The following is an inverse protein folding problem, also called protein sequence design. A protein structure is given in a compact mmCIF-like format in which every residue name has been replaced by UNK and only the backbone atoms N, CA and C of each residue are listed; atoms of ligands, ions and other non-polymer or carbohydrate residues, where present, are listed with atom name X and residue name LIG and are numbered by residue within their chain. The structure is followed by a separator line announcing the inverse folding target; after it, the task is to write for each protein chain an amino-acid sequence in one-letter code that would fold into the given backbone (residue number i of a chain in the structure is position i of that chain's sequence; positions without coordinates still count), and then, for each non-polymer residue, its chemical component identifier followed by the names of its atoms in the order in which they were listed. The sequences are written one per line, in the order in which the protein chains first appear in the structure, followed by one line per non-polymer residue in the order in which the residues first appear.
data_IF_757890082052
#
_entry.id   IF_757890082052
#
_cell.length_a   1.000
_cell.length_b   1.000
_cell.length_c   1.000
_cell.angle_alpha   90.00
_cell.angle_beta   90.00
_cell.angle_gamma   90.00
#
_symmetry.space_group_name_H-M   'P 1'
#
loop_
_entity.id
_entity.type
_entity.pdbx_description
1 polymer ?
#
# COMPACT_ATOMS: atom_id res chain seq x y z
N UNK A 1 29.49 7.94 19.66
CA UNK A 1 28.37 8.53 19.64
C UNK A 1 27.81 7.86 18.22
N UNK A 2 26.76 6.92 18.50
CA UNK A 2 26.25 6.65 17.36
C UNK A 2 25.57 5.27 17.53
N UNK A 3 24.53 4.74 18.13
CA UNK A 3 23.98 3.74 18.86
C UNK A 3 24.68 2.19 18.48
N UNK A 4 25.20 1.66 19.44
CA UNK A 4 25.09 0.03 19.19
C UNK A 4 23.71 -0.44 18.45
N UNK A 5 23.92 -1.45 17.91
CA UNK A 5 23.04 -1.97 17.68
C UNK A 5 22.59 -2.97 18.20
N UNK A 6 21.90 -2.78 19.53
CA UNK A 6 20.81 -4.21 20.16
C UNK A 6 19.88 -4.92 19.05
N UNK A 7 20.52 -5.85 18.93
CA UNK A 7 20.33 -7.50 18.59
C UNK A 7 19.05 -7.54 19.38
N UNK A 8 17.95 -7.79 19.35
CA UNK A 8 16.94 -8.41 19.69
C UNK A 8 15.71 -7.85 19.99
N UNK A 9 15.41 -7.03 18.87
CA UNK A 9 13.55 -6.36 18.84
C UNK A 9 13.30 -6.40 17.49
N UNK A 10 13.03 -7.25 16.60
CA UNK A 10 13.58 -7.55 15.63
C UNK A 10 12.39 -7.00 14.17
N UNK A 11 11.76 -6.04 14.73
CA UNK A 11 10.54 -6.20 13.61
C UNK A 11 10.46 -4.35 13.02
N UNK A 12 10.63 -4.16 11.91
CA UNK A 12 10.84 -3.40 11.28
C UNK A 12 9.34 -2.50 11.63
N UNK A 13 10.01 -0.68 11.94
CA UNK A 13 8.73 0.33 12.43
C UNK A 13 8.32 0.07 11.22
N UNK A 14 6.49 0.57 11.09
CA UNK A 14 5.61 0.72 10.97
C UNK A 14 5.63 1.99 9.55
N UNK A 15 6.24 3.03 10.20
CA UNK A 15 6.43 4.05 9.17
C UNK A 15 7.87 3.52 8.14
N UNK A 16 8.52 2.72 8.92
CA UNK A 16 10.04 2.48 8.01
C UNK A 16 9.55 1.26 7.07
N UNK A 17 8.41 0.40 7.08
CA UNK A 17 7.81 -0.63 6.38
C UNK A 17 6.98 0.05 5.36
N UNK A 18 6.09 0.60 5.84
CA UNK A 18 5.37 1.58 4.76
C UNK A 18 6.01 2.63 3.71
N UNK A 19 7.21 3.47 4.19
CA UNK A 19 7.97 3.99 3.40
C UNK A 19 8.68 3.19 2.08
N UNK A 20 8.94 2.27 2.76
CA UNK A 20 9.97 1.40 1.92
C UNK A 20 8.94 0.68 0.19
N UNK A 21 7.54 -0.19 1.45
CA UNK A 21 6.39 0.07 0.00
C UNK A 21 6.42 1.38 -0.97
N UNK A 22 5.73 2.10 -0.15
CA UNK A 22 5.62 3.52 -0.90
C UNK A 22 6.76 4.10 -2.20
N UNK A 23 7.89 3.68 -1.43
CA UNK A 23 9.16 4.10 -2.49
C UNK A 23 8.80 3.56 -4.07
N UNK A 24 8.79 1.53 -3.17
CA UNK A 24 8.38 0.45 -4.73
C UNK A 24 7.39 0.66 -5.57
N UNK A 25 6.27 1.62 -4.95
CA UNK A 25 4.74 1.88 -6.15
C UNK A 25 5.16 3.05 -6.80
N UNK A 26 6.28 4.34 -6.16
CA UNK A 26 6.31 5.24 -6.89
C UNK A 26 7.44 5.05 -8.11
N UNK A 27 7.96 3.87 -7.61
CA UNK A 27 9.21 3.52 -9.14
C UNK A 27 8.30 2.64 -9.91
N UNK A 28 7.72 2.07 -9.57
CA UNK A 28 6.54 1.33 -10.73
C UNK A 28 5.52 2.20 -11.39
N UNK A 29 5.17 3.14 -10.75
CA UNK A 29 3.98 3.42 -11.06
C UNK A 29 4.85 4.94 -12.58
N UNK A 30 5.76 5.56 -11.67
CA UNK A 30 6.58 6.36 -12.79
C UNK A 30 7.38 5.71 -13.95
N UNK A 31 7.76 4.41 -13.53
CA UNK A 31 8.02 3.21 -15.07
C UNK A 31 7.03 3.07 -16.04
N UNK A 32 5.83 2.69 -15.37
CA UNK A 32 4.55 2.81 -16.41
C UNK A 32 3.96 3.62 -16.93
N UNK A 33 4.63 5.07 -16.39
CA UNK A 33 3.92 6.15 -16.92
C UNK A 33 4.51 6.71 -17.84
N UNK A 34 6.11 6.27 -17.80
CA UNK A 34 7.02 6.40 -19.18
C UNK A 34 6.59 5.61 -19.83
N UNK A 35 6.56 4.58 -19.91
CA UNK A 35 6.33 3.50 -21.01
C UNK A 35 4.67 3.31 -21.15
N UNK A 36 3.85 4.00 -20.83
CA UNK A 36 2.61 4.72 -21.31
C UNK A 36 3.11 5.82 -22.45
N UNK A 37 3.47 6.47 -22.39
CA UNK A 37 3.98 7.65 -22.89
C UNK A 37 4.74 6.93 -24.02
N UNK A 38 5.84 6.56 -23.63
CA UNK A 38 6.42 6.20 -25.06
C UNK A 38 6.48 5.14 -26.25
N UNK A 39 4.92 4.11 -25.09
CA UNK A 39 3.96 3.26 -26.37
C UNK A 39 3.17 3.53 -27.30
N UNK A 40 2.34 4.70 -26.66
CA UNK A 40 1.52 5.58 -27.48
C UNK A 40 0.26 5.09 -26.92
N UNK A 41 -0.11 3.90 -25.76
CA UNK A 41 -1.01 2.96 -25.52
C UNK A 41 -1.39 3.20 -23.93
N UNK A 42 -2.86 3.21 -23.81
CA UNK A 42 -3.51 3.38 -22.52
C UNK A 42 -3.43 2.66 -21.86
N UNK A 43 -2.87 1.17 -22.36
CA UNK A 43 -3.41 -0.19 -21.78
C UNK A 43 -3.05 -0.35 -19.87
N UNK A 44 -2.29 0.11 -19.60
CA UNK A 44 -2.32 0.35 -18.32
C UNK A 44 -2.61 1.46 -17.46
N UNK A 45 -3.40 2.50 -17.79
CA UNK A 45 -4.09 3.63 -17.56
C UNK A 45 -4.75 3.74 -16.24
N UNK A 46 -5.55 2.34 -15.62
CA UNK A 46 -5.91 2.16 -14.57
C UNK A 46 -4.80 1.90 -13.56
N UNK A 47 -3.76 0.65 -14.08
CA UNK A 47 -3.00 0.16 -13.08
C UNK A 47 -1.92 1.34 -12.73
N UNK A 48 -1.52 2.46 -13.38
CA UNK A 48 -0.83 3.27 -13.81
C UNK A 48 -1.61 4.58 -12.11
N UNK A 49 -2.31 4.82 -12.59
CA UNK A 49 -3.22 6.16 -11.78
C UNK A 49 -3.40 5.19 -10.37
N UNK A 50 -3.38 4.03 -9.65
CA UNK A 50 -4.10 3.52 -8.71
C UNK A 50 -2.74 2.88 -8.24
N UNK A 51 -1.89 2.82 -8.82
CA UNK A 51 -0.36 2.20 -8.00
C UNK A 51 0.28 3.73 -7.33
N UNK A 52 0.03 4.88 -8.41
CA UNK A 52 0.70 6.17 -7.98
C UNK A 52 0.20 6.74 -6.56
N UNK A 53 -1.29 6.54 -6.66
CA UNK A 53 -1.99 6.50 -5.61
C UNK A 53 -2.92 5.93 -4.26
N UNK A 54 -2.99 4.76 -4.35
CA UNK A 54 -2.90 4.14 -3.72
C UNK A 54 -1.85 3.60 -2.84
N UNK A 55 -0.79 3.33 -3.46
CA UNK A 55 0.28 2.29 -3.47
C UNK A 55 1.38 3.66 -3.27
N UNK A 56 1.73 4.27 -4.03
CA UNK A 56 2.94 5.70 -3.55
C UNK A 56 2.07 6.42 -2.36
N UNK A 57 1.12 7.08 -2.76
CA UNK A 57 0.83 8.57 -2.07
C UNK A 57 -0.03 8.14 -0.62
N UNK A 58 -1.04 7.28 -0.85
CA UNK A 58 -1.41 6.47 0.29
C UNK A 58 -0.32 5.87 1.63
N UNK A 59 0.38 4.82 0.45
CA UNK A 59 1.03 4.64 1.88
C UNK A 59 2.52 5.47 2.64
N UNK A 60 2.78 6.74 1.41
CA UNK A 60 3.74 7.44 2.11
C UNK A 60 2.81 8.18 3.23
N UNK A 61 1.70 8.60 3.27
CA UNK A 61 1.34 9.37 4.24
C UNK A 61 0.53 8.81 5.53
N UNK A 62 0.21 7.45 5.46
CA UNK A 62 0.36 6.34 6.44
C UNK A 62 1.71 6.39 7.16
N UNK A 63 2.77 6.20 6.17
CA UNK A 63 3.91 6.21 7.20
C UNK A 63 4.16 7.57 7.47
N UNK A 64 3.98 8.85 6.91
CA UNK A 64 3.93 9.75 7.97
C UNK A 64 3.30 10.05 9.12
N UNK A 65 2.17 9.64 9.01
CA UNK A 65 1.32 9.37 10.24
C UNK A 65 1.75 8.79 11.34
N UNK A 66 2.04 7.19 11.12
CA UNK A 66 3.38 6.61 11.99
C UNK A 66 4.43 6.89 12.49
N UNK A 67 4.91 8.05 11.57
CA UNK A 67 6.15 8.60 12.10
C UNK A 67 5.90 9.97 12.94
N UNK A 68 4.60 10.48 12.66
CA UNK A 68 4.14 11.77 13.54
C UNK A 68 3.03 12.20 14.83
N UNK A 69 2.64 10.53 15.21
CA UNK A 69 1.88 10.11 15.86
C UNK A 69 2.64 9.19 17.07
N UNK A 70 2.52 9.21 18.10
CA UNK A 70 2.15 7.76 19.07
C UNK A 70 1.02 6.55 18.97
N UNK A 71 1.46 5.74 18.27
CA UNK A 71 0.91 4.41 18.61
C UNK A 71 1.68 3.57 18.88
N UNK A 72 0.76 2.34 19.77
CA UNK A 72 1.26 1.34 20.88
C UNK A 72 2.19 0.41 19.78
N UNK A 73 3.12 0.11 19.84
CA UNK A 73 3.98 -1.31 18.88
C UNK A 73 2.81 -2.34 18.79
N UNK A 74 2.12 -2.65 20.16
CA UNK A 74 1.29 -3.37 20.62
C UNK A 74 0.00 -3.65 19.97
N UNK A 75 -0.23 -2.49 19.21
CA UNK A 75 -1.35 -2.02 18.57
C UNK A 75 -2.18 -3.13 17.65
N UNK A 76 -2.96 -3.84 18.00
CA UNK A 76 -3.86 -4.56 17.30
C UNK A 76 -4.08 -4.32 16.21
N UNK A 77 -4.84 -2.75 16.33
CA UNK A 77 -5.65 -1.95 15.21
C UNK A 77 -4.26 -1.68 14.22
N UNK A 78 -3.09 -1.17 14.59
CA UNK A 78 -2.38 -0.84 13.55
C UNK A 78 -1.76 -1.42 12.91
N UNK A 79 -1.99 -3.04 13.71
CA UNK A 79 -1.12 -3.64 12.68
C UNK A 79 -2.16 -4.42 11.91
N UNK A 80 -3.61 -4.41 12.05
CA UNK A 80 -4.62 -4.87 10.90
C UNK A 80 -4.82 -4.11 9.71
N UNK A 81 -4.41 -2.66 10.23
CA UNK A 81 -4.18 -1.88 9.39
C UNK A 81 -2.98 -1.93 8.34
N UNK A 82 -1.77 -1.85 8.83
CA UNK A 82 -0.85 -1.57 8.23
C UNK A 82 -0.92 -2.64 6.81
N UNK A 83 -1.33 -4.43 7.18
CA UNK A 83 -1.28 -5.42 6.85
C UNK A 83 -2.28 -5.35 5.82
N UNK A 84 -3.50 -4.93 6.07
CA UNK A 84 -4.45 -4.02 4.98
C UNK A 84 -4.13 -3.70 4.18
N UNK A 85 -3.06 -2.24 4.30
CA UNK A 85 -3.05 -2.12 3.15
C UNK A 85 -1.64 -2.43 2.07
N UNK A 86 -1.20 -3.17 2.56
CA UNK A 86 0.38 -3.56 2.56
C UNK A 86 -0.62 -4.64 1.08
N UNK A 87 -1.38 -5.44 1.71
CA UNK A 87 -1.69 -7.03 0.81
C UNK A 87 -3.17 -6.07 0.24
N UNK A 88 -3.73 -5.05 0.62
CA UNK A 88 -4.88 -4.52 -0.39
C UNK A 88 -4.40 -3.82 -1.49
N UNK A 89 -2.94 -2.59 -1.09
CA UNK A 89 -2.60 -2.21 -2.58
C UNK A 89 -1.81 -3.24 -3.34
N UNK A 90 -1.00 -4.27 -3.15
CA UNK A 90 -0.62 -5.40 -3.89
C UNK A 90 -2.20 -6.14 -4.49
N UNK A 91 -3.12 -6.51 -3.75
CA UNK A 91 -4.13 -7.42 -4.47
C UNK A 91 -4.60 -6.32 -5.42
N UNK A 92 -4.91 -4.73 -5.15
CA UNK A 92 -5.93 -4.38 -6.13
C UNK A 92 -5.56 -3.90 -7.39
N UNK A 93 -3.74 -3.45 -7.47
CA UNK A 93 -3.34 -3.31 -8.44
C UNK A 93 -3.05 -4.10 -9.02
N UNK A 94 -2.52 -5.44 -9.04
CA UNK A 94 -2.40 -6.87 -9.47
C UNK A 94 -3.38 -7.66 -9.67
N UNK A 95 -4.32 -7.28 -9.20
CA UNK A 95 -6.16 -7.52 -9.62
C UNK A 95 -6.34 -6.38 -10.88
N UNK A 96 -5.96 -5.40 -10.95
CA UNK A 96 -6.30 -4.61 -12.30
C UNK A 96 -6.04 -5.04 -12.92
N UNK A 97 -4.15 -5.38 -13.48
CA UNK A 97 -3.39 -5.49 -13.92
C UNK A 97 -3.72 -7.46 -14.78
N UNK A 98 -4.71 -7.96 -13.74
CA UNK A 98 -5.27 -9.29 -14.64
C UNK A 98 -6.38 -9.29 -14.48
N UNK A 99 -7.07 -8.30 -14.31
CA UNK A 99 -8.06 -8.27 -14.90
C UNK A 99 -8.68 -7.42 -15.89
N UNK A 100 -7.71 -6.68 -16.54
CA UNK A 100 -7.76 -5.74 -17.67
C UNK A 100 -6.93 -6.36 -18.78
N UNK A 101 -5.84 -7.07 -18.68
CA UNK A 101 -4.79 -7.43 -19.47
C UNK A 101 -4.93 -8.79 -19.69
N UNK A 102 -4.81 -9.39 -18.36
CA UNK A 102 -5.44 -10.79 -18.28
C UNK A 102 -4.30 -11.77 -19.23
N UNK A 103 -2.74 -11.45 -18.87
CA UNK A 103 -1.75 -12.14 -20.10
C UNK A 103 -1.52 -13.32 -19.42
N UNK A 104 -2.01 -13.94 -18.95
CA UNK A 104 -1.75 -15.79 -18.54
C UNK A 104 -3.53 -16.21 -18.82
N UNK A 105 -4.70 -15.76 -19.49
CA UNK A 105 -5.71 -16.06 -20.24
C UNK A 105 -6.18 -16.75 -18.79
N UNK A 106 -6.52 -16.12 -18.01
CA UNK A 106 -7.13 -17.25 -16.35
C UNK A 106 -8.38 -17.06 -16.80
N UNK A 107 -9.22 -17.93 -16.25
CA UNK A 107 -10.89 -17.91 -15.80
C UNK A 107 -11.47 -16.39 -15.69
N UNK A 108 -12.03 -15.81 -16.12
CA UNK A 108 -13.04 -14.73 -15.52
C UNK A 108 -13.21 -14.36 -14.18
N UNK A 109 -13.96 -15.69 -13.39
CA UNK A 109 -14.40 -15.30 -12.34
C UNK A 109 -13.07 -15.53 -11.60
N UNK A 110 -12.03 -16.00 -11.84
CA UNK A 110 -10.84 -15.52 -11.01
C UNK A 110 -10.25 -14.50 -10.89
N UNK A 111 -9.93 -14.06 -12.09
CA UNK A 111 -9.60 -12.73 -12.25
C UNK A 111 -10.40 -11.15 -11.70
N UNK A 112 -11.99 -11.63 -11.62
CA UNK A 112 -12.58 -11.06 -11.19
C UNK A 112 -12.74 -11.20 -9.49
N UNK A 113 -12.96 -12.16 -9.21
CA UNK A 113 -12.47 -12.32 -7.73
C UNK A 113 -11.42 -11.49 -7.16
N UNK A 114 -10.22 -11.75 -7.70
CA UNK A 114 -9.22 -11.74 -7.13
C UNK A 114 -8.86 -9.90 -7.15
N UNK A 115 -9.34 -9.12 -8.09
CA UNK A 115 -9.89 -7.87 -7.82
C UNK A 115 -10.61 -6.95 -7.18
N UNK A 116 -11.86 -8.09 -7.04
CA UNK A 116 -12.64 -7.51 -5.90
C UNK A 116 -12.25 -7.88 -4.51
N UNK A 117 -11.36 -8.57 -4.00
CA UNK A 117 -10.48 -9.22 -2.87
C UNK A 117 -9.81 -8.36 -2.72
N UNK A 118 -8.99 -7.95 -3.43
CA UNK A 118 -7.80 -6.85 -3.51
C UNK A 118 -8.39 -5.47 -2.84
N UNK A 119 -9.26 -4.97 -4.04
CA UNK A 119 -10.21 -3.89 -4.01
C UNK A 119 -10.47 -3.53 -2.37
N UNK A 120 -11.45 -4.58 -1.97
CA UNK A 120 -12.23 -5.18 -0.62
C UNK A 120 -11.33 -4.81 0.97
N UNK A 121 -10.27 -5.57 0.62
CA UNK A 121 -9.07 -5.49 1.45
C UNK A 121 -8.18 -4.13 1.66
N UNK A 122 -8.19 -3.54 0.29
CA UNK A 122 -7.87 -1.87 0.98
C UNK A 122 -8.84 -1.11 1.15
N UNK A 123 -9.73 -1.39 0.57
CA UNK A 123 -10.94 -0.28 1.49
C UNK A 123 -10.83 -0.69 2.99
N UNK A 124 -10.63 -1.84 3.42
CA UNK A 124 -10.96 -2.36 4.80
C UNK A 124 -10.05 -1.27 5.58
N UNK A 125 -8.56 -1.19 4.62
CA UNK A 125 -7.35 -0.37 4.96
C UNK A 125 -7.81 1.55 5.43
N UNK A 126 -8.47 1.62 4.78
CA UNK A 126 -8.82 3.12 4.61
C UNK A 126 -9.56 3.53 5.91
N UNK A 127 -10.54 2.48 5.99
CA UNK A 127 -11.70 2.00 6.79
C UNK A 127 -11.16 1.86 8.90
N UNK A 128 -10.43 1.01 8.78
CA UNK A 128 -9.06 0.94 9.96
C UNK A 128 -8.20 2.18 10.22
N UNK A 129 -7.73 2.79 9.07
CA UNK A 129 -6.92 4.45 9.48
C UNK A 129 -7.72 5.34 9.81
N UNK A 130 -9.10 5.27 8.80
CA UNK A 130 -9.95 6.32 9.69
C UNK A 130 -10.33 6.18 10.89
N UNK A 131 -10.23 5.11 11.69
CA UNK A 131 -10.28 4.86 13.13
C UNK A 131 -9.25 5.04 14.27
N UNK A 132 -8.03 4.72 13.68
CA UNK A 132 -6.98 4.88 14.02
C UNK A 132 -6.69 6.31 14.19
N UNK A 133 -7.18 7.34 13.00
CA UNK A 133 -7.10 8.91 13.18
C UNK A 133 -7.63 9.65 14.44
N UNK A 134 -9.29 8.66 14.66
CA UNK A 134 -9.68 9.53 16.17
C UNK A 134 -9.29 8.94 17.39
N UNK A 135 -8.21 8.05 17.16
CA UNK A 135 -7.83 6.41 18.12
C UNK A 135 -6.58 7.70 18.90
N UNK A 136 -5.55 8.27 18.11
CA UNK A 136 -4.21 8.58 18.05
C UNK A 136 -3.80 9.89 17.86
N UNK A 137 -5.01 9.97 16.68
CA UNK A 137 -4.65 11.74 16.33
C UNK A 137 -3.93 13.26 17.67
N UNK A 138 -4.07 12.69 18.94
CA UNK A 138 -4.09 13.13 20.32
C UNK A 138 -3.06 13.02 20.50
N UNK A 139 -2.13 12.47 20.79
CA UNK A 139 -0.93 11.73 20.94
C UNK A 139 0.30 11.61 20.09
N UNK A 140 0.77 13.49 20.17
CA UNK A 140 1.49 13.85 18.88
C UNK A 140 2.86 13.42 19.15
N UNK A 141 4.01 12.77 18.79
CA UNK A 141 5.29 13.12 19.19
C UNK A 141 6.29 13.86 18.64
#
# INVERSE_FOLDING_TARGET
MGALLKKGEDNLPWNVLLLRMSAIYGFIGAFLGSHMAGAGSYAFKPIHAHILVVGWLSLFAYSSYYRSYQVPKSSKLAFAHVWTAIIGSIGLTVGMWMYNLNPFNLPAGFTTVFYIVGGSTLLLSFFLFLLMTFKYSESKK
#
